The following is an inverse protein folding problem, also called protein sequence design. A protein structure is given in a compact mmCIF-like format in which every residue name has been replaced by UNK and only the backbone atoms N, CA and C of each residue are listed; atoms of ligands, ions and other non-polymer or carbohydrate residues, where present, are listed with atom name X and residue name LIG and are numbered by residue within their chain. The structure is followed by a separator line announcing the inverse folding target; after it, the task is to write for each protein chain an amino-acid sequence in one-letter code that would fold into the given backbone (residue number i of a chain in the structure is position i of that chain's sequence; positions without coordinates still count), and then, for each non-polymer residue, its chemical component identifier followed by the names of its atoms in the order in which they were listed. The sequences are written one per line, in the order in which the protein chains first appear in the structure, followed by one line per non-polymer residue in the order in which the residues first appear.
data_IF_036722969499
#
_entry.id   IF_036722969499
#
_cell.length_a   1.000
_cell.length_b   1.000
_cell.length_c   1.000
_cell.angle_alpha   90.00
_cell.angle_beta   90.00
_cell.angle_gamma   90.00
#
_symmetry.space_group_name_H-M   'P 1'
#
loop_
_entity.id
_entity.type
_entity.pdbx_description
1 polymer ?
#
# COMPACT_ATOMS: atom_id res chain seq x y z
N UNK A 1 -8.86 10.09 12.60
CA UNK A 1 -9.71 9.60 11.31
C UNK A 1 -8.16 10.24 10.69
N UNK A 2 -7.27 9.32 10.65
CA UNK A 2 -6.20 9.62 10.52
C UNK A 2 -4.92 9.00 9.05
N UNK A 3 -6.35 8.14 8.74
CA UNK A 3 -5.31 7.90 7.39
C UNK A 3 -6.17 7.67 6.22
N UNK A 4 -5.92 8.36 5.07
CA UNK A 4 -6.54 8.92 4.11
C UNK A 4 -6.12 7.22 2.56
N UNK A 5 -6.85 6.83 2.27
CA UNK A 5 -6.16 6.00 1.12
C UNK A 5 -6.39 7.08 -0.09
N UNK A 6 -5.63 6.94 -0.85
CA UNK A 6 -5.26 8.18 -1.90
C UNK A 6 -4.95 7.24 -3.57
N UNK A 7 -5.41 6.42 -3.54
CA UNK A 7 -5.44 5.10 -4.60
C UNK A 7 -4.74 4.45 -4.92
N UNK A 8 -4.44 3.72 -6.35
CA UNK A 8 -3.47 2.56 -6.42
C UNK A 8 -2.97 2.92 -7.58
N UNK A 9 -2.01 2.27 -8.08
CA UNK A 9 -1.46 2.34 -9.78
C UNK A 9 -1.43 0.72 -9.94
N UNK A 10 -1.78 0.54 -10.89
CA UNK A 10 -1.10 -1.17 -11.65
C UNK A 10 0.15 -0.89 -12.63
N UNK A 11 0.74 -1.57 -12.28
CA UNK A 11 2.45 -1.44 -13.00
C UNK A 11 2.54 -3.16 -13.77
N UNK A 12 2.26 -3.32 -15.12
CA UNK A 12 2.72 -3.99 -15.77
C UNK A 12 4.14 -3.90 -16.52
N UNK A 13 5.28 -4.96 -15.71
CA UNK A 13 6.51 -4.90 -15.95
C UNK A 13 7.56 -6.14 -15.57
N UNK A 14 8.38 -6.34 -16.74
CA UNK A 14 9.42 -7.47 -16.93
C UNK A 14 10.27 -7.00 -15.71
N UNK A 15 10.29 -6.36 -15.40
CA UNK A 15 11.19 -6.17 -14.05
C UNK A 15 11.20 -7.59 -12.98
N UNK A 16 12.66 -7.83 -13.23
CA UNK A 16 13.33 -8.72 -12.33
C UNK A 16 13.63 -8.04 -10.83
N UNK A 17 13.51 -6.67 -10.72
CA UNK A 17 14.44 -6.73 -9.43
C UNK A 17 13.10 -4.98 -9.76
N UNK A 18 11.73 -5.18 -8.58
CA UNK A 18 11.39 -4.18 -8.05
C UNK A 18 11.31 -3.74 -6.76
N UNK A 19 11.91 -2.57 -6.36
CA UNK A 19 12.12 -2.24 -4.61
C UNK A 19 11.51 -0.27 -4.39
N UNK A 20 11.64 -0.34 -3.38
CA UNK A 20 11.00 1.07 -2.97
C UNK A 20 11.26 2.24 -4.02
N UNK A 21 12.50 2.24 -3.95
CA UNK A 21 13.12 3.73 -5.23
C UNK A 21 11.87 3.35 -6.71
N UNK A 22 11.92 2.23 -7.49
CA UNK A 22 11.43 2.27 -8.23
C UNK A 22 9.79 2.15 -8.31
N UNK A 23 9.20 2.10 -6.69
CA UNK A 23 7.88 1.84 -6.51
C UNK A 23 7.61 3.65 -5.87
N UNK A 24 8.73 4.11 -5.52
CA UNK A 24 8.11 5.96 -5.52
C UNK A 24 8.13 6.19 -6.82
N UNK A 25 9.29 6.24 -7.60
CA UNK A 25 9.51 6.65 -8.95
C UNK A 25 7.52 6.88 -9.68
N UNK A 26 7.17 5.62 -9.70
CA UNK A 26 5.73 4.98 -10.17
C UNK A 26 4.81 5.80 -9.62
N UNK A 27 4.95 6.09 -8.25
CA UNK A 27 4.08 6.93 -7.36
C UNK A 27 3.74 8.31 -8.05
N UNK A 28 4.91 8.59 -7.51
CA UNK A 28 5.64 10.23 -7.85
C UNK A 28 4.55 10.30 -9.16
N UNK A 29 5.25 9.43 -10.30
CA UNK A 29 5.05 10.21 -11.90
C UNK A 29 3.26 9.60 -11.99
N UNK A 30 2.65 8.81 -11.33
CA UNK A 30 0.82 8.47 -11.41
C UNK A 30 0.68 10.08 -10.64
N UNK A 31 0.97 10.66 -9.38
CA UNK A 31 0.58 11.31 -8.72
C UNK A 31 0.41 12.75 -9.60
N UNK A 32 1.79 13.22 -10.48
CA UNK A 32 1.75 14.00 -11.30
C UNK A 32 1.05 14.46 -12.85
N UNK A 33 1.05 13.10 -13.28
CA UNK A 33 0.03 13.03 -14.50
C UNK A 33 -1.59 12.83 -14.01
N UNK A 34 -2.04 12.26 -12.61
CA UNK A 34 -3.19 12.61 -11.96
C UNK A 34 -3.93 10.84 -12.42
N UNK A 35 -2.72 9.88 -12.23
CA UNK A 35 -3.13 8.65 -12.69
C UNK A 35 -3.22 7.88 -11.52
N UNK A 36 -3.22 7.97 -10.39
CA UNK A 36 -3.20 7.20 -9.32
C UNK A 36 -5.13 6.86 -9.37
N UNK A 37 -5.18 6.06 -9.55
CA UNK A 37 -6.66 5.42 -9.19
C UNK A 37 -7.54 5.40 -8.52
N UNK A 38 -8.45 5.88 -7.86
CA UNK A 38 -9.50 5.82 -6.73
C UNK A 38 -9.72 7.55 -6.67
N UNK A 39 -10.40 7.51 -5.43
CA UNK A 39 -10.29 9.01 -5.41
C UNK A 39 -9.55 8.74 -3.34
N UNK A 40 -9.08 10.38 -2.95
CA UNK A 40 -8.44 10.43 -1.92
C UNK A 40 -9.96 10.03 -0.54
N UNK A 41 -9.65 9.06 0.67
CA UNK A 41 -10.57 9.47 1.11
C UNK A 41 -10.28 8.52 2.62
N UNK A 42 -11.07 9.03 3.53
CA UNK A 42 -10.74 8.57 5.24
C UNK A 42 -10.97 6.95 5.43
N UNK A 43 -10.10 6.29 5.72
CA UNK A 43 -10.27 4.99 5.63
C UNK A 43 -9.98 4.18 6.98
N UNK A 44 -10.20 3.09 7.22
CA UNK A 44 -9.79 2.65 8.38
C UNK A 44 -9.10 0.84 7.57
N UNK A 45 -8.10 1.16 8.43
CA UNK A 45 -7.13 -0.30 7.86
C UNK A 45 -7.16 -1.16 9.34
N UNK A 46 -7.12 -2.86 8.59
CA UNK A 46 -7.50 -3.55 9.70
C UNK A 46 -6.34 -4.73 9.08
N UNK A 47 -5.55 -4.89 10.11
CA UNK A 47 -4.06 -6.29 9.46
C UNK A 47 -4.13 -7.25 10.33
N UNK A 48 -4.31 -8.58 9.28
CA UNK A 48 -4.33 -9.52 10.50
C UNK A 48 -3.73 -10.80 9.64
N UNK A 49 -3.49 -12.14 10.44
CA UNK A 49 -2.27 -12.95 10.36
C UNK A 49 -2.16 -13.32 8.45
N UNK A 50 -3.69 -13.25 7.52
CA UNK A 50 -3.80 -13.74 6.55
C UNK A 50 -3.78 -12.23 5.24
N UNK A 51 -4.20 -11.33 5.85
CA UNK A 51 -4.91 -10.05 4.73
C UNK A 51 -4.83 -8.69 5.70
N UNK A 52 -4.85 -7.53 4.80
CA UNK A 52 -4.90 -6.57 5.07
C UNK A 52 -6.54 -6.18 4.95
N UNK A 53 -6.92 -5.37 5.16
CA UNK A 53 -8.42 -4.52 5.12
C UNK A 53 -8.73 -3.38 4.78
N UNK A 54 -9.26 -2.80 4.47
CA UNK A 54 -9.58 -1.75 4.19
C UNK A 54 -11.09 -1.11 4.17
N UNK A 55 -10.97 -0.20 4.92
CA UNK A 55 -12.76 -0.01 4.74
C UNK A 55 -13.06 1.61 4.50
N UNK A 56 -14.28 2.05 4.38
CA UNK A 56 -14.41 3.28 4.86
C UNK A 56 -15.81 3.67 5.45
N UNK A 57 -16.16 3.90 6.75
CA UNK A 57 -16.92 3.51 7.66
C UNK A 57 -17.11 1.83 8.05
N UNK A 58 -18.24 1.73 7.53
CA UNK A 58 -18.66 -0.07 7.35
C UNK A 58 -18.43 -0.36 6.05
N UNK A 59 -18.72 0.14 5.29
CA UNK A 59 -18.29 -0.21 3.66
C UNK A 59 -16.72 -0.59 3.49
N UNK A 60 -17.04 -1.81 2.81
CA UNK A 60 -15.44 -2.48 2.26
C UNK A 60 -15.09 -1.85 1.40
N UNK A 61 -14.01 -1.36 1.33
CA UNK A 61 -13.61 -0.98 0.18
C UNK A 61 -12.47 -1.87 -0.59
N UNK A 62 -11.17 -2.76 -0.17
CA UNK A 62 -10.15 -3.50 -0.35
C UNK A 62 -10.09 -4.47 0.75
N UNK A 63 -9.39 -5.81 0.00
CA UNK A 63 -9.00 -6.79 0.90
C UNK A 63 -7.96 -7.27 0.33
N UNK A 64 -6.93 -7.36 0.58
CA UNK A 64 -5.40 -7.81 0.12
C UNK A 64 -4.89 -8.46 0.92
N UNK A 65 -4.31 -10.18 0.32
CA UNK A 65 -3.87 -11.24 0.70
C UNK A 65 -2.08 -10.78 1.12
N UNK A 66 -1.91 -11.26 2.37
CA UNK A 66 -0.73 -11.41 2.72
C UNK A 66 0.17 -12.20 1.75
N UNK A 67 -0.19 -13.42 1.30
CA UNK A 67 -0.04 -14.23 0.55
C UNK A 67 0.99 -13.60 -0.70
N UNK A 68 0.53 -12.17 -1.32
CA UNK A 68 0.80 -11.86 -2.62
C UNK A 68 1.17 -10.52 -2.32
N UNK A 69 2.22 -10.21 -0.56
CA UNK A 69 2.49 -9.13 -0.43
C UNK A 69 3.86 -8.92 -0.69
N UNK A 70 4.55 -8.32 -1.11
CA UNK A 70 5.82 -8.22 -2.05
C UNK A 70 6.47 -7.61 -0.96
N UNK A 71 6.13 -6.21 -0.43
CA UNK A 71 6.60 -5.04 0.64
C UNK A 71 5.92 -4.56 0.28
N UNK A 72 6.29 -3.73 1.95
CA UNK A 72 5.16 -2.41 2.34
C UNK A 72 6.38 -1.53 3.12
N UNK A 73 6.23 -0.08 3.25
CA UNK A 73 7.33 0.62 3.73
C UNK A 73 6.69 2.19 3.91
N UNK A 74 6.88 2.51 4.36
CA UNK A 74 6.34 4.38 4.79
C UNK A 74 7.85 5.37 4.89
N UNK A 75 7.34 6.22 4.36
CA UNK A 75 7.99 7.65 3.57
C UNK A 75 7.38 8.88 4.03
N UNK A 76 8.80 9.96 4.36
CA UNK A 76 7.46 10.93 5.02
C UNK A 76 8.07 12.06 3.62
N UNK A 77 7.15 12.53 2.92
CA UNK A 77 7.38 13.80 1.75
C UNK A 77 7.45 15.04 1.89
N UNK A 78 8.06 15.21 3.38
CA UNK A 78 7.98 16.82 3.71
C UNK A 78 6.61 17.38 4.48
N UNK A 79 5.35 16.89 3.95
CA UNK A 79 3.95 17.10 4.62
C UNK A 79 3.26 16.12 5.25
N UNK A 80 3.40 14.86 4.87
CA UNK A 80 2.66 13.77 5.24
C UNK A 80 3.77 12.62 5.46
N UNK A 81 3.04 11.56 6.26
CA UNK A 81 3.49 10.09 6.35
C UNK A 81 2.87 9.34 5.20
N UNK A 82 3.36 8.77 4.43
CA UNK A 82 2.86 8.04 3.57
C UNK A 82 3.13 6.56 3.86
N UNK A 83 2.28 5.35 3.21
CA UNK A 83 2.85 4.31 3.77
C UNK A 83 2.46 3.80 2.16
N UNK A 84 3.06 2.67 1.36
CA UNK A 84 3.31 2.26 0.57
C UNK A 84 2.82 0.73 0.49
N UNK A 85 2.27 0.07 -0.10
CA UNK A 85 2.18 -1.72 -0.30
C UNK A 85 1.98 -2.17 -1.20
N UNK A 86 2.74 -2.82 -1.26
CA UNK A 86 3.14 -3.71 -2.95
C UNK A 86 2.63 -5.02 -3.09
N UNK A 87 1.70 -5.23 -3.84
CA UNK A 87 1.33 -6.34 -4.06
C UNK A 87 1.41 -7.12 -5.94
N UNK A 88 2.21 -8.62 -5.82
CA UNK A 88 2.02 -9.16 -6.73
C UNK A 88 0.57 -9.05 -7.37
N UNK A 89 0.30 -8.71 -8.53
CA UNK A 89 -1.12 -9.95 -9.46
C UNK A 89 -0.98 -11.08 -9.24
N UNK A 90 -2.23 -11.60 -9.09
CA UNK A 90 -2.81 -12.91 -9.11
C UNK A 90 -2.64 -13.10 -10.55
N UNK A 91 -2.57 -12.96 -11.59
CA UNK A 91 -2.96 -13.26 -12.80
C UNK A 91 -1.94 -13.12 -13.77
N UNK A 92 -1.03 -12.60 -13.09
CA UNK A 92 0.52 -12.11 -13.46
C UNK A 92 1.67 -12.17 -12.59
N UNK A 93 3.10 -13.18 -12.90
CA UNK A 93 3.99 -12.56 -11.59
C UNK A 93 4.69 -11.21 -12.14
N UNK A 94 4.47 -10.37 -13.73
CA UNK A 94 5.02 -9.32 -13.99
C UNK A 94 4.02 -8.27 -13.41
N UNK A 95 2.63 -8.31 -13.01
CA UNK A 95 1.82 -7.65 -12.83
C UNK A 95 2.07 -7.39 -11.07
N UNK A 96 2.08 -5.81 -11.00
CA UNK A 96 1.87 -4.92 -9.53
C UNK A 96 1.11 -4.22 -9.41
N UNK A 97 0.61 -4.25 -8.35
CA UNK A 97 -0.20 -2.91 -7.41
C UNK A 97 0.14 -2.47 -6.41
N UNK A 98 0.39 -0.73 -6.50
CA UNK A 98 0.93 -0.24 -5.66
C UNK A 98 -0.31 0.50 -4.91
N UNK A 99 -0.76 0.88 -3.35
CA UNK A 99 -1.58 1.14 -2.76
C UNK A 99 -0.94 2.35 -2.34
N UNK A 100 -1.38 3.32 -2.45
CA UNK A 100 -0.87 4.62 -1.43
C UNK A 100 -1.82 4.82 -0.48
N UNK A 101 -1.39 4.95 0.65
CA UNK A 101 -2.19 5.84 2.01
C UNK A 101 -1.19 6.93 2.50
N UNK A 102 -2.14 7.88 3.26
CA UNK A 102 -1.50 9.17 3.65
C UNK A 102 -2.05 9.18 5.28
N UNK A 103 -1.16 9.78 6.33
CA UNK A 103 -1.77 10.15 7.08
C UNK A 103 -0.25 11.73 8.01
N UNK A 104 -1.37 12.41 8.19
CA UNK A 104 -0.79 13.40 9.00
C UNK A 104 -0.20 13.10 10.26
N UNK A 105 -0.28 12.00 10.62
CA UNK A 105 0.16 11.29 12.11
C UNK A 105 1.57 10.14 11.66
N UNK A 106 2.74 10.60 12.48
CA UNK A 106 3.78 9.74 12.29
C UNK A 106 3.78 8.21 12.88
N UNK A 107 3.42 8.07 14.08
CA UNK A 107 2.80 6.64 15.14
C UNK A 107 2.26 6.45 13.98
N UNK A 108 0.77 6.26 12.92
CA UNK A 108 0.13 5.75 12.55
C UNK A 108 0.52 5.02 11.66
N UNK A 109 1.22 5.33 10.57
CA UNK A 109 2.21 5.03 9.52
C UNK A 109 3.15 3.89 9.98
N UNK A 110 3.57 4.29 10.63
CA UNK A 110 5.02 3.59 11.63
C UNK A 110 4.34 2.36 12.07
N UNK A 111 3.17 2.31 13.02
CA UNK A 111 2.13 1.47 13.18
C UNK A 111 1.74 0.04 12.67
N UNK A 112 1.28 0.91 11.46
CA UNK A 112 0.73 0.03 10.44
C UNK A 112 1.75 -0.77 9.70
N UNK A 113 2.98 -0.02 8.93
CA UNK A 113 4.24 -0.92 8.80
C UNK A 113 4.73 -2.20 9.50
N UNK A 114 4.57 -1.89 10.98
CA UNK A 114 4.87 -2.77 12.34
C UNK A 114 4.09 -3.94 12.51
N UNK A 115 2.48 -3.68 12.04
CA UNK A 115 1.55 -4.48 12.06
C UNK A 115 1.57 -5.31 10.88
N UNK A 116 1.86 -4.82 9.41
CA UNK A 116 1.82 -5.36 8.48
C UNK A 116 3.23 -6.52 8.51
N UNK A 117 4.45 -5.98 9.09
CA UNK A 117 5.72 -6.34 8.78
C UNK A 117 5.63 -8.19 9.81
N UNK A 118 4.75 -7.54 10.86
CA UNK A 118 4.34 -8.76 12.05
C UNK A 118 3.44 -9.70 11.74
N UNK A 119 2.63 -9.43 10.73
CA UNK A 119 1.76 -10.47 10.43
C UNK A 119 2.81 -11.38 9.34
N UNK A 120 3.12 -10.58 8.35
CA UNK A 120 3.93 -11.43 6.76
C UNK A 120 5.31 -12.19 7.82
N UNK A 121 5.99 -11.89 8.71
CA UNK A 121 6.54 -12.21 9.18
C UNK A 121 5.62 -14.01 9.96
N UNK A 122 4.91 -13.69 10.22
CA UNK A 122 3.83 -15.14 10.73
C UNK A 122 3.78 -16.30 9.60
N UNK A 123 3.45 -15.28 8.63
CA UNK A 123 3.06 -16.34 7.29
C UNK A 123 4.09 -16.83 6.41
N UNK A 124 5.73 -16.73 6.96
CA UNK A 124 6.71 -17.20 6.43
C UNK A 124 6.80 -18.48 7.50
N UNK A 125 6.34 -18.59 8.09
CA UNK A 125 6.86 -19.88 9.36
C UNK A 125 5.85 -21.00 9.29
#
# INVERSE_FOLDING_TARGET
MDLTYLGSVLVIDDFSYFNEDAANTVIDSAIIKGELGGSPQPVTVEVSTTRIRVRKGEEAMAIWGLNTLEFAYSYFDGESHNVVIVHRGSRSLSARSLHLLRSSVQPLALNLIAAISTAYSKLLR
#
